data_IF_870547885005
#
_entry.id   IF_870547885005
#
_cell.length_a   1.000
_cell.length_b   1.000
_cell.length_c   1.000
_cell.angle_alpha   90.00
_cell.angle_beta   90.00
_cell.angle_gamma   90.00
#
_symmetry.space_group_name_H-M   'P 1'
#
loop_
_entity.id
_entity.type
_entity.pdbx_description
1 polymer ?
#
# COMPACT_ATOMS: atom_id res chain seq x y z
N UNK A 1 54.23 -30.68 -41.77
CA UNK A 1 53.34 -31.07 -40.67
C UNK A 1 52.58 -30.13 -40.13
N UNK A 2 51.35 -29.60 -40.60
CA UNK A 2 50.16 -28.98 -39.89
C UNK A 2 49.69 -29.25 -39.08
N UNK A 3 49.22 -28.83 -38.06
CA UNK A 3 48.49 -29.33 -36.61
C UNK A 3 47.34 -29.26 -37.20
N UNK A 4 46.21 -29.65 -37.24
CA UNK A 4 44.71 -29.61 -37.13
C UNK A 4 44.13 -29.41 -36.01
N UNK A 5 43.89 -28.02 -35.51
CA UNK A 5 43.00 -27.18 -34.32
C UNK A 5 42.01 -27.69 -34.13
N UNK A 6 41.44 -28.58 -33.47
CA UNK A 6 40.37 -28.87 -32.34
C UNK A 6 39.04 -28.13 -32.70
N UNK A 7 38.02 -28.01 -33.20
CA UNK A 7 37.04 -27.53 -33.16
C UNK A 7 36.40 -27.43 -31.81
N UNK A 8 36.35 -26.19 -31.29
CA UNK A 8 35.50 -26.07 -29.91
C UNK A 8 34.63 -27.17 -29.89
N UNK A 9 33.95 -27.45 -28.67
CA UNK A 9 32.70 -28.13 -28.69
C UNK A 9 31.25 -27.65 -28.71
N UNK A 10 30.49 -27.88 -29.03
CA UNK A 10 28.80 -27.32 -29.46
C UNK A 10 28.65 -26.63 -28.04
N UNK A 11 28.40 -25.31 -27.49
CA UNK A 11 27.77 -25.13 -26.83
C UNK A 11 26.69 -25.79 -26.28
N UNK A 12 26.56 -25.99 -24.49
CA UNK A 12 25.47 -27.20 -24.35
C UNK A 12 24.35 -25.95 -24.23
N UNK A 13 23.07 -26.37 -25.44
CA UNK A 13 21.91 -25.78 -25.06
C UNK A 13 21.09 -25.82 -23.60
N UNK A 14 21.01 -24.64 -23.30
CA UNK A 14 20.63 -23.85 -22.15
C UNK A 14 18.93 -24.91 -22.01
N UNK A 15 18.55 -25.54 -20.85
CA UNK A 15 17.79 -26.48 -20.44
C UNK A 15 16.41 -24.97 -20.76
N UNK A 16 15.38 -25.25 -21.94
CA UNK A 16 14.30 -24.65 -22.43
C UNK A 16 13.74 -24.79 -21.04
N UNK A 17 13.35 -23.41 -20.67
CA UNK A 17 12.07 -23.27 -19.77
C UNK A 17 11.16 -23.65 -20.02
N UNK A 18 10.78 -24.83 -19.72
CA UNK A 18 9.26 -25.53 -20.02
C UNK A 18 8.32 -24.69 -19.00
N UNK A 19 7.24 -23.90 -19.02
CA UNK A 19 6.30 -23.44 -18.10
C UNK A 19 5.99 -24.64 -17.85
N UNK A 20 5.64 -24.61 -16.77
CA UNK A 20 5.29 -25.88 -15.79
C UNK A 20 3.69 -25.67 -16.84
N UNK A 21 3.47 -26.87 -16.80
CA UNK A 21 2.02 -27.20 -17.72
C UNK A 21 0.88 -26.53 -16.70
N UNK A 22 0.11 -25.61 -16.77
CA UNK A 22 -0.75 -24.94 -16.09
C UNK A 22 -1.53 -26.65 -15.67
N UNK A 23 -1.56 -26.90 -14.20
CA UNK A 23 -2.22 -27.79 -13.47
C UNK A 23 -4.15 -27.31 -14.10
N UNK A 24 -4.58 -27.73 -14.67
CA UNK A 24 -6.21 -27.47 -15.06
C UNK A 24 -7.16 -27.47 -13.69
N UNK A 25 -7.40 -26.14 -13.70
CA UNK A 25 -8.05 -25.60 -12.14
C UNK A 25 -8.90 -26.66 -11.70
N UNK A 26 -8.88 -27.29 -10.92
CA UNK A 26 -9.16 -28.82 -10.53
C UNK A 26 -10.69 -27.93 -9.64
N UNK A 27 -12.11 -27.54 -10.36
CA UNK A 27 -13.06 -27.38 -9.58
C UNK A 27 -13.04 -27.51 -8.73
N UNK A 28 -13.30 -26.61 -7.49
CA UNK A 28 -13.25 -26.17 -5.73
C UNK A 28 -14.91 -27.12 -5.89
N UNK A 29 -14.53 -28.27 -4.50
CA UNK A 29 -15.85 -28.96 -4.07
C UNK A 29 -16.46 -27.61 -3.53
N UNK A 30 -17.79 -28.04 -3.55
CA UNK A 30 -18.94 -26.33 -2.78
C UNK A 30 -18.90 -27.17 -1.38
N UNK A 31 -17.83 -27.33 -0.83
CA UNK A 31 -18.17 -28.16 0.59
C UNK A 31 -16.92 -27.87 1.34
N UNK A 32 -16.27 -26.64 2.06
CA UNK A 32 -15.82 -25.96 3.07
C UNK A 32 -16.24 -24.39 3.79
N UNK A 33 -16.72 -24.17 2.89
CA UNK A 33 -17.17 -22.73 3.48
C UNK A 33 -18.25 -22.08 4.40
N UNK A 34 -18.25 -22.78 5.78
CA UNK A 34 -19.19 -22.77 6.31
C UNK A 34 -18.46 -22.65 7.89
N UNK A 35 -17.17 -22.97 8.20
CA UNK A 35 -16.76 -22.67 9.70
C UNK A 35 -15.62 -21.94 9.81
N UNK A 36 -15.40 -20.67 8.92
CA UNK A 36 -14.01 -19.52 9.53
C UNK A 36 -15.05 -18.25 9.91
N UNK A 37 -16.20 -17.92 10.17
CA UNK A 37 -16.71 -16.95 10.86
C UNK A 37 -16.97 -16.96 12.02
N UNK A 38 -16.88 -17.74 12.92
CA UNK A 38 -17.07 -17.74 14.05
C UNK A 38 -16.01 -17.65 14.99
N UNK A 39 -15.04 -16.97 14.62
CA UNK A 39 -14.22 -17.36 15.71
C UNK A 39 -12.66 -15.81 15.57
N UNK A 40 -13.75 -14.76 15.70
CA UNK A 40 -13.22 -13.34 15.77
C UNK A 40 -13.95 -11.87 16.41
N UNK A 41 -15.34 -12.75 17.38
CA UNK A 41 -15.63 -11.78 17.74
C UNK A 41 -15.41 -11.71 19.51
N UNK A 42 -14.45 -12.14 19.98
CA UNK A 42 -13.57 -12.48 21.53
C UNK A 42 -13.19 -11.37 22.24
N UNK A 43 -13.23 -10.30 21.13
CA UNK A 43 -12.48 -9.31 22.12
C UNK A 43 -13.29 -8.01 22.72
N UNK A 44 -14.72 -8.55 23.38
CA UNK A 44 -15.39 -7.96 24.37
C UNK A 44 -14.92 -7.60 25.40
N UNK A 45 -13.74 -6.63 25.87
CA UNK A 45 -13.66 -5.92 27.21
C UNK A 45 -12.78 -4.84 27.04
N UNK A 46 -13.43 -3.34 27.53
CA UNK A 46 -12.87 -2.40 27.71
C UNK A 46 -13.71 -1.50 26.77
N UNK A 47 -14.94 -1.53 26.62
CA UNK A 47 -15.47 -0.38 26.16
C UNK A 47 -17.02 -0.47 26.58
N UNK A 48 -17.22 -0.17 28.12
CA UNK A 48 -18.76 0.09 28.62
C UNK A 48 -18.12 1.12 29.79
N UNK A 49 -18.77 2.38 29.42
CA UNK A 49 -18.99 3.36 30.75
C UNK A 49 -18.54 5.02 30.62
N UNK A 50 -18.39 5.81 29.04
CA UNK A 50 -17.93 6.81 29.31
C UNK A 50 -18.41 7.51 28.18
N UNK A 51 -19.35 6.92 27.11
CA UNK A 51 -18.94 7.92 25.78
C UNK A 51 -20.87 8.03 25.10
N UNK A 52 -21.73 7.95 26.35
CA UNK A 52 -23.36 8.34 25.62
C UNK A 52 -23.79 9.32 26.12
N UNK A 53 -23.19 10.55 26.68
CA UNK A 53 -23.77 11.73 27.00
C UNK A 53 -22.85 13.04 26.17
N UNK A 54 -21.99 12.61 25.53
CA UNK A 54 -21.27 13.85 24.85
C UNK A 54 -21.28 13.99 23.71
N UNK A 55 -21.63 13.66 23.02
CA UNK A 55 -21.71 13.72 21.24
C UNK A 55 -23.08 14.33 20.87
N UNK A 56 -23.49 15.18 21.37
CA UNK A 56 -24.80 16.26 20.26
C UNK A 56 -23.32 17.36 19.87
N UNK A 57 -22.42 17.35 19.29
CA UNK A 57 -21.72 18.66 18.81
C UNK A 57 -22.98 18.87 17.79
N UNK A 58 -23.01 20.41 18.04
CA UNK A 58 -24.23 20.97 16.98
C UNK A 58 -23.26 21.48 16.22
N UNK A 59 -23.56 20.84 14.53
CA UNK A 59 -22.61 21.16 13.42
C UNK A 59 -22.66 22.60 13.38
N UNK A 60 -23.76 23.38 13.64
CA UNK A 60 -24.00 25.06 13.72
C UNK A 60 -22.43 25.56 14.96
N UNK A 61 -22.15 25.02 15.82
CA UNK A 61 -21.64 25.30 17.16
C UNK A 61 -19.58 25.36 16.17
N UNK A 62 -19.48 24.14 15.81
CA UNK A 62 -18.27 24.24 15.07
C UNK A 62 -18.17 24.92 13.73
N UNK A 63 -19.00 25.65 13.05
CA UNK A 63 -18.92 26.26 12.00
C UNK A 63 -18.60 27.99 12.46
N UNK A 64 -19.43 28.01 13.68
CA UNK A 64 -19.15 28.95 13.75
C UNK A 64 -18.04 29.51 15.00
N UNK A 65 -17.30 28.98 15.53
CA UNK A 65 -16.70 28.92 16.12
C UNK A 65 -14.77 28.81 15.45
N UNK A 66 -15.06 28.64 13.97
CA UNK A 66 -14.69 28.87 12.93
C UNK A 66 -13.96 30.27 12.33
N UNK A 67 -14.20 30.99 13.15
CA UNK A 67 -13.68 32.46 12.51
C UNK A 67 -12.55 32.57 12.46
N UNK A 68 -11.89 31.96 11.61
CA UNK A 68 -10.65 32.03 11.34
C UNK A 68 -9.46 32.99 11.84
N UNK A 69 -8.87 32.59 12.53
CA UNK A 69 -7.53 33.57 12.14
C UNK A 69 -6.84 33.45 10.85
N UNK A 70 -6.04 34.46 10.13
CA UNK A 70 -5.78 34.15 8.70
C UNK A 70 -5.17 33.15 8.08
N UNK A 71 -4.41 31.97 9.18
CA UNK A 71 -3.44 31.37 9.16
C UNK A 71 -4.28 30.16 9.02
N UNK A 72 -5.39 30.18 9.66
CA UNK A 72 -6.17 28.60 9.62
C UNK A 72 -6.82 28.97 7.88
N UNK A 73 -7.40 30.23 7.87
CA UNK A 73 -7.81 29.87 6.27
C UNK A 73 -6.92 29.72 5.10
N UNK A 74 -5.67 30.38 5.25
CA UNK A 74 -4.69 30.16 4.72
C UNK A 74 -4.40 28.34 4.76
N UNK A 75 -4.17 27.84 5.67
CA UNK A 75 -3.66 26.33 5.94
C UNK A 75 -4.57 25.63 4.99
N UNK A 76 -6.09 25.54 5.07
CA UNK A 76 -7.22 25.23 4.46
C UNK A 76 -7.33 25.56 3.17
N UNK A 77 -7.14 26.57 2.57
CA UNK A 77 -7.06 27.12 1.39
C UNK A 77 -6.06 26.55 0.36
N UNK A 78 -4.80 25.71 1.16
CA UNK A 78 -3.65 25.77 0.55
C UNK A 78 -4.03 24.21 0.81
N UNK A 79 -4.52 23.36 1.38
CA UNK A 79 -5.02 21.63 1.55
C UNK A 79 -5.90 21.80 0.53
N UNK A 80 -7.17 22.77 0.51
CA UNK A 80 -7.96 22.45 -0.67
C UNK A 80 -6.98 22.93 -2.12
N UNK A 81 -6.31 23.30 -2.25
CA UNK A 81 -5.94 23.71 -3.49
C UNK A 81 -4.82 22.94 -3.54
N UNK A 82 -3.73 22.16 -3.16
CA UNK A 82 -3.09 21.20 -2.95
C UNK A 82 -4.04 19.92 -3.19
N UNK A 83 -5.39 19.45 -2.99
CA UNK A 83 -6.26 18.38 -3.19
C UNK A 83 -6.65 18.54 -4.37
N UNK A 84 -7.19 19.97 -4.64
CA UNK A 84 -8.00 19.57 -6.11
C UNK A 84 -6.25 19.63 -7.43
N UNK A 85 -5.30 20.29 -6.97
CA UNK A 85 -4.42 20.25 -8.06
C UNK A 85 -3.91 19.09 -8.18
N UNK A 86 -3.69 17.97 -6.82
CA UNK A 86 -3.18 16.57 -6.54
C UNK A 86 -4.30 15.96 -7.76
N UNK A 87 -5.74 15.98 -7.49
CA UNK A 87 -6.90 15.14 -8.41
C UNK A 87 -6.77 15.77 -9.62
N UNK A 88 -6.51 17.39 -10.26
CA UNK A 88 -6.01 17.51 -11.36
C UNK A 88 -5.08 17.01 -12.36
N UNK A 89 -3.70 16.53 -11.33
CA UNK A 89 -2.42 16.09 -11.63
C UNK A 89 -2.86 14.76 -12.01
N UNK A 90 -3.30 13.90 -11.20
CA UNK A 90 -3.78 12.57 -11.59
C UNK A 90 -4.24 12.08 -13.00
N UNK A 91 -5.43 13.15 -12.87
CA UNK A 91 -6.74 12.93 -14.08
C UNK A 91 -5.77 13.47 -15.45
N UNK A 92 -4.76 14.13 -15.62
CA UNK A 92 -3.75 14.49 -16.74
C UNK A 92 -2.98 13.32 -16.51
N UNK A 93 -2.23 13.20 -15.54
CA UNK A 93 -1.57 11.74 -15.44
C UNK A 93 -2.32 10.15 -16.36
N UNK A 94 -3.21 9.92 -15.51
CA UNK A 94 -4.04 9.38 -16.16
C UNK A 94 -4.84 9.40 -17.75
N UNK A 95 -4.45 10.59 -18.58
CA UNK A 95 -5.17 10.43 -19.84
C UNK A 95 -3.60 9.82 -20.58
N UNK A 96 -2.75 9.65 -20.10
CA UNK A 96 -1.42 9.29 -20.76
C UNK A 96 -1.34 7.71 -20.81
N UNK A 97 -2.28 7.26 -19.98
CA UNK A 97 -2.54 5.54 -19.74
C UNK A 97 -1.21 4.69 -19.48
N UNK A 98 -0.79 5.11 -18.10
CA UNK A 98 0.22 4.50 -17.73
C UNK A 98 -0.17 3.11 -17.38
N UNK A 99 1.11 2.48 -17.18
CA UNK A 99 0.90 0.96 -17.10
C UNK A 99 0.38 0.54 -15.65
N UNK A 100 0.01 -0.64 -15.78
CA UNK A 100 -1.15 -0.45 -14.44
C UNK A 100 0.48 -0.98 -13.05
N UNK A 101 1.29 -1.37 -13.47
CA UNK A 101 2.78 -1.19 -12.43
C UNK A 101 3.30 0.05 -12.34
N UNK A 102 3.44 1.04 -12.91
CA UNK A 102 3.63 1.98 -12.70
C UNK A 102 2.35 2.85 -11.87
N UNK A 103 1.32 2.85 -11.85
CA UNK A 103 -0.16 3.06 -11.21
C UNK A 103 -0.16 2.94 -10.01
N UNK A 104 0.27 1.25 -9.71
CA UNK A 104 0.62 0.47 -8.13
C UNK A 104 1.82 1.34 -7.49
N UNK A 105 2.86 1.40 -8.43
CA UNK A 105 3.71 1.83 -7.60
C UNK A 105 3.78 3.63 -7.52
N UNK A 106 2.42 4.57 -7.64
CA UNK A 106 2.74 5.86 -7.57
C UNK A 106 1.70 5.81 -6.34
N UNK A 107 0.73 4.94 -5.58
CA UNK A 107 -0.50 4.52 -4.63
C UNK A 107 0.37 3.88 -4.04
N UNK A 108 1.57 3.05 -3.91
CA UNK A 108 2.39 2.51 -3.08
C UNK A 108 3.22 3.78 -2.03
N UNK A 109 3.38 4.49 -2.79
CA UNK A 109 3.96 5.81 -2.32
C UNK A 109 3.33 6.79 -2.12
N UNK A 110 2.23 7.01 -2.18
CA UNK A 110 1.20 7.89 -1.79
C UNK A 110 1.04 7.14 -0.16
N UNK A 111 0.62 5.61 -0.15
CA UNK A 111 0.35 5.38 1.27
C UNK A 111 1.17 4.96 1.98
N UNK A 112 3.10 4.97 1.65
CA UNK A 112 3.79 5.38 1.87
C UNK A 112 3.94 6.74 3.11
N UNK A 113 3.77 7.33 2.25
CA UNK A 113 3.52 9.16 2.68
C UNK A 113 2.65 9.38 3.69
N UNK A 114 1.52 8.70 3.01
CA UNK A 114 0.50 8.43 4.14
C UNK A 114 0.69 8.37 5.98
N UNK A 115 1.42 7.22 5.45
CA UNK A 115 1.78 6.09 6.84
C UNK A 115 2.68 6.90 7.20
N UNK A 116 3.32 7.47 6.68
CA UNK A 116 4.87 8.66 7.27
C UNK A 116 4.14 10.11 7.93
N UNK A 117 2.84 10.44 7.86
CA UNK A 117 2.48 11.67 8.23
C UNK A 117 1.61 10.92 9.32
N UNK A 118 0.73 10.17 9.24
CA UNK A 118 0.14 9.44 10.70
C UNK A 118 0.98 9.22 11.75
N UNK A 119 2.13 8.59 11.06
CA UNK A 119 3.44 8.26 12.47
C UNK A 119 3.73 9.57 12.90
N UNK A 120 4.19 10.37 12.03
CA UNK A 120 4.70 12.23 12.46
C UNK A 120 3.83 12.18 13.63
N UNK A 121 2.26 12.49 13.32
CA UNK A 121 1.09 12.61 14.24
C UNK A 121 1.30 11.82 15.46
N UNK A 122 1.70 10.29 15.71
CA UNK A 122 2.15 9.77 16.96
C UNK A 122 3.36 10.06 17.88
N UNK A 123 4.29 10.58 16.55
CA UNK A 123 5.35 11.23 17.53
C UNK A 123 5.42 12.33 18.03
N UNK A 124 4.66 13.33 17.68
CA UNK A 124 4.23 14.34 17.98
C UNK A 124 3.75 14.90 19.21
N UNK A 125 3.16 13.37 19.78
CA UNK A 125 1.82 13.09 20.52
C UNK A 125 0.87 13.75 20.50
N UNK A 126 0.57 14.21 19.32
CA UNK A 126 -0.70 14.92 19.11
C UNK A 126 -1.91 13.68 19.02
N UNK A 127 -1.79 12.78 19.28
CA UNK A 127 -2.35 11.53 19.19
C UNK A 127 -2.40 10.04 19.90
N UNK A 128 -3.19 9.74 20.68
CA UNK A 128 -2.80 8.45 21.80
C UNK A 128 -1.90 7.46 21.29
N UNK A 129 -0.69 6.88 21.76
CA UNK A 129 -0.27 5.57 21.48
C UNK A 129 -0.75 4.59 21.25
N UNK A 130 -1.97 4.13 21.57
CA UNK A 130 -2.84 3.22 21.02
C UNK A 130 -3.31 3.44 19.92
N UNK A 131 -3.22 4.34 19.28
CA UNK A 131 -3.46 4.34 17.68
C UNK A 131 -2.34 4.19 16.85
N UNK A 132 -1.72 4.04 17.35
CA UNK A 132 -0.30 3.58 16.38
C UNK A 132 -0.44 2.61 15.81
N UNK A 133 -0.78 0.97 16.86
CA UNK A 133 -1.14 -0.34 16.07
C UNK A 133 -2.28 -0.22 15.24
N UNK A 134 -3.57 0.53 15.61
CA UNK A 134 -4.75 0.52 14.57
C UNK A 134 -4.53 1.24 13.09
N UNK A 135 -3.88 2.55 13.08
CA UNK A 135 -3.52 2.89 11.81
C UNK A 135 -2.55 2.11 11.21
N UNK A 136 -1.49 1.53 11.73
CA UNK A 136 -0.30 0.93 11.18
C UNK A 136 -1.58 -0.34 10.76
N UNK A 137 -2.16 -1.47 11.15
CA UNK A 137 -2.88 -2.45 10.62
C UNK A 137 -4.21 -1.78 9.56
N UNK A 138 -4.86 -0.68 9.72
CA UNK A 138 -5.75 0.01 9.26
C UNK A 138 -5.03 0.07 7.71
N UNK A 139 -3.98 0.81 7.35
CA UNK A 139 -2.90 1.01 6.00
C UNK A 139 -2.47 -0.33 5.47
N UNK A 140 -1.87 -1.34 6.34
CA UNK A 140 -1.04 -2.42 6.36
C UNK A 140 -2.40 -3.49 5.60
N UNK A 141 -3.71 -3.48 6.58
CA UNK A 141 -4.26 -4.94 6.46
C UNK A 141 -5.58 -4.31 5.00
N UNK A 142 -6.02 -2.64 4.99
CA UNK A 142 -6.86 -2.25 4.06
C UNK A 142 -6.15 -1.60 3.12
N UNK A 143 -5.34 -0.12 2.88
CA UNK A 143 -5.15 0.11 1.66
C UNK A 143 -3.86 -0.19 1.16
N UNK A 144 -3.16 -0.90 1.65
CA UNK A 144 -1.85 -1.66 0.98
C UNK A 144 -2.86 -3.15 0.62
N UNK A 145 -3.14 -3.90 0.98
CA UNK A 145 -4.09 -4.79 0.32
C UNK A 145 -5.35 -4.58 -0.85
N UNK A 146 -5.54 -2.62 -1.17
CA UNK A 146 -6.38 -2.82 -2.12
C UNK A 146 -5.44 -2.86 -2.67
N UNK A 147 -4.37 -1.78 -3.19
CA UNK A 147 -3.54 -1.09 -3.89
C UNK A 147 -2.66 -2.75 -4.75
N UNK A 148 -2.56 -3.81 -3.93
CA UNK A 148 -1.73 -4.90 -3.87
C UNK A 148 -2.83 -5.52 -5.58
N UNK A 149 -4.20 -5.53 -5.56
CA UNK A 149 -5.27 -6.06 -5.68
C UNK A 149 -5.72 -5.32 -6.80
N UNK A 150 -5.24 -4.16 -6.92
CA UNK A 150 -4.85 -3.04 -8.28
C UNK A 150 -4.74 -4.01 -9.13
N UNK A 151 -5.15 -3.52 -10.89
CA UNK A 151 -6.66 -3.07 -11.02
C UNK A 151 -7.86 -4.09 -11.25
N UNK A 152 -7.99 -4.89 -10.48
CA UNK A 152 -9.26 -5.77 -10.27
C UNK A 152 -10.74 -4.71 -9.14
N UNK A 153 -11.61 -4.76 -10.44
CA UNK A 153 -12.71 -4.24 -9.46
C UNK A 153 -13.56 -5.09 -9.08
N UNK A 154 -14.04 -4.81 -7.76
CA UNK A 154 -14.60 -5.54 -6.67
C UNK A 154 -15.76 -5.04 -6.79
N UNK A 155 -16.90 -6.11 -6.97
CA UNK A 155 -18.28 -5.47 -6.36
C UNK A 155 -18.12 -4.79 -5.15
N UNK A 156 -19.88 -4.22 -4.97
CA UNK A 156 -19.41 -3.90 -3.15
C UNK A 156 -19.93 -5.02 -2.41
N UNK A 157 -20.74 -6.15 -2.38
CA UNK A 157 -20.82 -7.24 -2.20
C UNK A 157 -19.64 -8.26 -1.36
N UNK A 158 -19.25 -8.11 -1.99
CA UNK A 158 -17.49 -9.04 -1.81
C UNK A 158 -17.00 -8.85 -0.37
N UNK A 159 -16.51 -9.69 0.24
CA UNK A 159 -16.16 -9.57 1.86
C UNK A 159 -14.63 -8.75 1.18
N UNK A 160 -14.43 -8.67 0.71
CA UNK A 160 -13.41 -7.33 0.40
C UNK A 160 -14.00 -6.09 0.39
N UNK A 161 -14.57 -5.78 -0.59
CA UNK A 161 -15.18 -4.70 -0.24
C UNK A 161 -16.10 -4.08 1.39
N UNK A 162 -16.66 -5.04 2.01
CA UNK A 162 -16.70 -5.19 3.27
C UNK A 162 -15.58 -4.81 4.10
N UNK A 163 -14.93 -5.51 3.93
CA UNK A 163 -13.92 -5.53 5.06
C UNK A 163 -13.13 -4.33 4.65
N UNK A 164 -12.98 -4.01 3.58
CA UNK A 164 -12.26 -2.22 3.32
C UNK A 164 -13.07 -1.34 4.13
N UNK A 165 -14.40 -1.34 3.70
CA UNK A 165 -15.47 0.08 4.11
C UNK A 165 -15.30 -0.40 5.94
N UNK A 166 -15.38 -1.38 6.75
CA UNK A 166 -14.88 -2.13 8.19
C UNK A 166 -13.99 -1.28 8.60
N UNK A 167 -12.63 -1.10 7.70
CA UNK A 167 -11.61 -0.95 8.28
C UNK A 167 -11.66 0.66 8.26
N UNK A 168 -12.11 1.47 7.05
CA UNK A 168 -12.12 2.99 6.65
C UNK A 168 -13.26 3.40 7.97
N UNK A 169 -14.34 2.82 8.19
CA UNK A 169 -15.00 3.12 9.72
C UNK A 169 -14.32 3.25 10.57
N UNK A 170 -13.55 2.17 10.83
CA UNK A 170 -12.31 2.06 12.24
C UNK A 170 -11.58 3.19 12.13
N UNK A 171 -10.82 3.31 11.20
CA UNK A 171 -10.24 4.21 10.92
C UNK A 171 -10.77 5.64 11.42
N UNK A 172 -12.15 6.02 11.03
CA UNK A 172 -12.70 7.59 10.96
C UNK A 172 -12.66 7.41 12.62
N UNK A 173 -13.73 5.78 13.24
CA UNK A 173 -13.73 6.26 14.63
C UNK A 173 -12.40 6.67 15.56
N UNK A 174 -11.61 5.63 15.16
CA UNK A 174 -9.90 5.85 15.94
C UNK A 174 -9.58 7.61 16.03
N UNK A 175 -9.90 8.05 14.77
CA UNK A 175 -9.46 9.35 14.52
C UNK A 175 -10.29 10.66 15.05
N UNK A 176 -11.32 10.15 15.36
CA UNK A 176 -12.51 10.76 16.22
C UNK A 176 -12.21 10.92 17.99
N UNK A 177 -11.47 9.37 17.88
CA UNK A 177 -11.37 9.18 19.81
C UNK A 177 -10.03 9.70 20.07
N UNK A 178 -8.81 9.47 19.33
CA UNK A 178 -8.01 9.35 18.71
C UNK A 178 -6.90 10.54 20.00
N UNK A 179 -7.03 11.76 19.11
CA UNK A 179 -6.71 12.73 19.23
C UNK A 179 -6.60 13.40 20.81
N UNK A 180 -5.33 13.63 21.38
CA UNK A 180 -5.24 14.17 23.08
C UNK A 180 -6.13 15.52 23.07
N UNK A 181 -6.10 16.32 22.18
CA UNK A 181 -6.95 17.54 21.72
C UNK A 181 -7.45 18.05 20.81
N UNK A 182 -8.66 17.79 20.18
CA UNK A 182 -9.81 17.75 19.53
C UNK A 182 -9.42 19.12 18.63
N UNK A 183 -9.69 20.43 19.78
CA UNK A 183 -9.60 21.73 19.35
C UNK A 183 -8.38 22.27 19.12
N UNK A 184 -7.31 21.84 19.72
CA UNK A 184 -5.85 21.73 19.22
C UNK A 184 -5.46 21.42 17.86
N UNK A 185 -5.66 20.62 17.30
CA UNK A 185 -5.41 19.46 16.08
C UNK A 185 -6.24 20.10 15.46
N UNK A 186 -7.34 20.71 14.81
CA UNK A 186 -8.67 20.37 13.81
C UNK A 186 -8.15 20.50 12.54
N UNK A 187 -6.94 20.70 12.19
CA UNK A 187 -6.16 21.05 10.87
C UNK A 187 -6.00 20.00 10.95
N UNK A 188 -5.13 19.43 11.81
CA UNK A 188 -4.40 17.77 11.61
C UNK A 188 -5.46 16.55 11.73
N UNK A 189 -6.49 16.73 12.02
CA UNK A 189 -7.86 15.61 11.96
C UNK A 189 -8.13 16.19 10.78
N UNK A 190 -8.27 17.25 9.74
CA UNK A 190 -9.45 17.87 9.02
C UNK A 190 -8.74 16.65 8.10
N UNK A 191 -6.93 17.39 7.71
CA UNK A 191 -6.21 16.80 6.85
C UNK A 191 -5.71 15.56 6.48
N UNK A 192 -6.24 14.53 8.33
CA UNK A 192 -5.57 13.34 8.32
C UNK A 192 -7.57 12.72 7.56
N UNK A 193 -8.46 13.43 7.93
CA UNK A 193 -9.57 12.88 7.02
C UNK A 193 -10.20 13.26 5.42
N UNK A 194 -9.17 14.30 5.38
CA UNK A 194 -9.24 14.18 3.87
C UNK A 194 -8.15 13.46 2.98
N UNK A 195 -7.34 13.37 3.62
CA UNK A 195 -6.12 12.46 2.77
C UNK A 195 -6.65 10.98 2.98
N UNK A 196 -6.60 10.33 4.21
CA UNK A 196 -6.88 9.02 4.10
C UNK A 196 -8.81 8.73 3.49
N UNK A 197 -9.66 9.38 4.02
CA UNK A 197 -11.25 8.85 3.93
C UNK A 197 -11.84 9.01 2.18
N UNK A 198 -10.90 10.70 2.03
CA UNK A 198 -11.41 11.00 0.41
C UNK A 198 -10.20 10.64 -0.07
N UNK A 199 -8.92 11.61 -0.24
CA UNK A 199 -8.15 11.28 -1.36
C UNK A 199 -7.44 9.51 -2.06
N UNK A 200 -7.48 8.76 -0.87
CA UNK A 200 -7.05 7.56 -1.12
C UNK A 200 -7.76 6.83 -1.50
N UNK A 201 -9.23 6.81 -1.52
CA UNK A 201 -10.32 5.77 -2.04
C UNK A 201 -10.47 6.35 -3.70
N UNK A 202 -10.67 7.81 -3.37
CA UNK A 202 -10.64 8.58 -4.75
C UNK A 202 -9.64 7.97 -5.84
N UNK A 203 -8.64 8.29 -5.62
CA UNK A 203 -7.26 7.99 -6.44
C UNK A 203 -7.23 6.65 -7.04
N UNK A 204 -7.66 5.29 -5.85
CA UNK A 204 -8.12 4.07 -6.51
C UNK A 204 -8.91 4.16 -7.34
N UNK A 205 -10.14 4.71 -7.07
CA UNK A 205 -11.28 4.80 -8.32
C UNK A 205 -11.30 5.25 -9.36
N UNK A 206 -10.75 6.33 -9.41
CA UNK A 206 -9.93 7.46 -11.05
C UNK A 206 -9.15 6.17 -11.75
N UNK A 207 -8.54 5.51 -10.87
CA UNK A 207 -7.40 5.10 -11.58
C UNK A 207 -7.94 3.14 -12.50
N UNK A 208 -9.47 2.78 -11.51
CA UNK A 208 -10.10 1.33 -11.89
C UNK A 208 -10.62 1.93 -13.91
N UNK A 209 -9.41 0.69 -14.46
CA UNK A 209 -10.27 0.70 -16.21
C UNK A 209 -11.49 1.03 -15.88
N UNK A 210 -12.20 1.68 -16.74
CA UNK A 210 -14.18 1.77 -16.90
C UNK A 210 -14.07 1.07 -18.25
N UNK A 211 -13.28 0.58 -18.78
CA UNK A 211 -13.21 -0.04 -20.30
C UNK A 211 -13.15 -1.89 -19.70
N UNK A 212 -14.45 -2.38 -20.28
CA UNK A 212 -13.96 -4.06 -20.14
C UNK A 212 -13.10 -4.30 -20.42
N UNK A 213 -12.13 -4.13 -21.65
CA UNK A 213 -11.33 -4.91 -22.94
C UNK A 213 -10.30 -4.29 -21.85
N UNK A 214 -9.93 -3.64 -21.34
CA UNK A 214 -8.96 -3.17 -20.74
C UNK A 214 -8.70 -4.00 -19.59
N UNK A 215 -10.06 -4.58 -18.53
CA UNK A 215 -10.07 -5.04 -17.90
C UNK A 215 -9.68 -6.42 -17.40
N UNK A 216 -10.50 -7.00 -19.03
CA UNK A 216 -10.21 -8.68 -18.74
C UNK A 216 -8.60 -9.05 -19.52
N UNK A 217 -7.63 -8.13 -19.72
CA UNK A 217 -6.40 -8.33 -19.83
C UNK A 217 -5.36 -9.06 -18.75
N UNK A 218 -5.60 -8.49 -18.11
CA UNK A 218 -4.99 -8.61 -16.37
C UNK A 218 -5.50 -9.22 -15.53
N UNK A 219 -6.84 -9.55 -15.56
CA UNK A 219 -7.71 -10.59 -14.29
C UNK A 219 -7.21 -12.21 -14.58
N UNK A 220 -6.14 -12.43 -15.96
CA UNK A 220 -5.50 -14.14 -15.75
C UNK A 220 -4.39 -13.52 -14.42
N UNK A 221 -3.67 -12.87 -14.40
CA UNK A 221 -2.60 -12.59 -13.71
C UNK A 221 -2.22 -12.02 -12.22
N UNK A 222 -3.70 -11.63 -11.99
CA UNK A 222 -3.99 -11.05 -10.32
C UNK A 222 -4.15 -12.23 -9.72
N UNK A 223 -3.58 -12.53 -9.01
CA UNK A 223 -4.17 -13.62 -7.52
C UNK A 223 -4.82 -12.91 -6.93
N UNK A 224 -6.19 -13.25 -6.52
CA UNK A 224 -7.14 -12.41 -5.89
C UNK A 224 -7.63 -13.27 -4.57
N UNK A 225 -5.99 -13.43 -3.74
CA UNK A 225 -5.72 -13.82 -2.77
C UNK A 225 -5.34 -12.91 -2.05
N UNK A 226 -6.26 -12.70 -0.34
CA UNK A 226 -6.11 -12.22 1.00
C UNK A 226 -4.50 -11.82 1.22
N UNK A 227 -4.33 -10.86 1.36
CA UNK A 227 -2.44 -10.24 1.69
C UNK A 227 -2.48 -11.33 3.13
N UNK A 228 -3.04 -11.69 4.06
CA UNK A 228 -3.03 -12.27 5.24
C UNK A 228 -3.21 -13.82 4.72
N UNK A 229 -3.80 -14.16 3.73
CA UNK A 229 -3.79 -15.62 3.20
C UNK A 229 -2.50 -16.25 2.84
N UNK A 230 -2.05 -14.94 1.85
CA UNK A 230 -1.13 -15.00 0.95
C UNK A 230 0.63 -15.10 1.65
N UNK A 231 0.17 -14.23 3.09
CA UNK A 231 1.29 -13.85 4.45
C UNK A 231 1.69 -15.65 4.92
N UNK A 232 0.51 -16.17 5.29
CA UNK A 232 0.32 -17.86 6.19
C UNK A 232 1.08 -18.44 4.62
N UNK A 233 0.36 -18.43 3.68
CA UNK A 233 1.51 -19.49 3.01
C UNK A 233 2.48 -19.06 2.19
N UNK A 234 3.55 -17.95 2.66
CA UNK A 234 4.75 -18.09 2.66
C UNK A 234 5.40 -18.20 3.88
N UNK A 235 4.84 -18.28 4.91
CA UNK A 235 4.93 -18.62 5.97
C UNK A 235 5.35 -20.20 6.25
N UNK A 236 4.19 -20.95 5.90
CA UNK A 236 3.65 -22.06 5.99
C UNK A 236 4.39 -23.07 5.13
N UNK A 237 4.85 -22.56 3.68
CA UNK A 237 5.67 -22.91 2.50
C UNK A 237 6.96 -22.39 2.85
N UNK A 238 7.82 -23.64 2.61
CA UNK A 238 9.34 -23.27 2.71
C UNK A 238 9.93 -23.09 1.18
N UNK A 239 9.19 -23.68 -0.12
CA UNK A 239 9.52 -22.73 -0.96
C UNK A 239 8.97 -21.79 -1.41
N UNK A 240 8.03 -21.26 -1.20
CA UNK A 240 7.47 -19.88 -1.73
C UNK A 240 8.22 -18.87 -0.43
N UNK A 241 8.32 -19.23 0.37
CA UNK A 241 9.37 -18.44 1.29
C UNK A 241 10.58 -17.98 0.71
N UNK A 242 11.35 -19.02 0.16
CA UNK A 242 12.67 -18.88 -0.36
C UNK A 242 12.54 -17.92 -2.20
N UNK A 243 11.43 -18.52 -2.53
CA UNK A 243 11.01 -17.65 -3.52
C UNK A 243 11.18 -15.90 -3.59
N UNK A 244 10.05 -15.65 -2.23
CA UNK A 244 9.62 -14.28 -1.68
C UNK A 244 11.09 -13.57 -1.30
N UNK A 245 11.86 -14.35 -0.66
CA UNK A 245 13.03 -13.89 0.36
C UNK A 245 13.88 -13.69 -1.10
N UNK A 246 14.38 -14.35 -2.24
CA UNK A 246 15.31 -14.39 -3.27
C UNK A 246 14.46 -13.18 -4.07
N UNK A 247 13.33 -12.58 -4.10
CA UNK A 247 12.21 -11.88 -5.09
C UNK A 247 12.58 -10.15 -4.16
N UNK A 248 12.56 -10.27 -3.37
CA UNK A 248 12.92 -9.39 -1.82
C UNK A 248 13.88 -8.74 -1.95
N UNK A 249 15.52 -9.83 -1.60
CA UNK A 249 16.09 -9.26 -1.88
C UNK A 249 16.50 -8.82 -3.47
N UNK A 250 16.35 -9.46 -4.87
CA UNK A 250 16.71 -8.90 -5.86
C UNK A 250 16.26 -7.08 -5.64
N UNK A 251 15.10 -6.95 -4.84
CA UNK A 251 14.52 -5.60 -4.98
C UNK A 251 14.77 -4.69 -4.67
N UNK A 252 15.30 -5.19 -3.36
CA UNK A 252 16.21 -4.40 -2.25
C UNK A 252 17.35 -3.75 -2.81
N UNK A 253 18.25 -5.15 -3.30
CA UNK A 253 19.21 -4.72 -4.37
C UNK A 253 19.11 -3.35 -5.43
N UNK A 254 18.22 -3.87 -6.08
CA UNK A 254 17.92 -2.68 -7.31
C UNK A 254 17.49 -1.88 -6.88
N UNK A 255 16.86 -1.20 -5.58
CA UNK A 255 16.32 -0.18 -5.02
C UNK A 255 17.60 0.58 -4.10
N UNK A 256 18.26 -0.06 -3.79
CA UNK A 256 19.90 0.37 -3.03
C UNK A 256 20.86 0.91 -3.76
N UNK A 257 20.96 0.06 -5.13
CA UNK A 257 21.67 0.47 -6.15
C UNK A 257 21.34 1.75 -6.76
N UNK A 258 20.00 1.89 -6.69
CA UNK A 258 19.72 3.34 -7.32
C UNK A 258 19.51 4.60 -6.51
N UNK A 259 19.73 4.36 -4.78
CA UNK A 259 20.30 4.89 -3.46
C UNK A 259 21.37 5.32 -3.72
N UNK A 260 22.22 4.31 -4.07
CA UNK A 260 23.63 4.75 -4.10
C UNK A 260 24.12 5.22 -5.25
N UNK A 261 24.00 5.48 -6.12
CA UNK A 261 23.77 6.43 -7.43
C UNK A 261 23.20 7.95 -7.65
N UNK A 262 22.88 8.26 -6.19
CA UNK A 262 21.93 9.41 -6.33
C UNK A 262 22.96 10.05 -4.84
N UNK A 263 23.41 9.40 -3.95
CA UNK A 263 24.71 9.67 -3.26
C UNK A 263 25.48 8.73 -3.13
N UNK A 264 27.03 9.77 -3.30
CA UNK A 264 28.11 8.78 -2.97
C UNK A 264 28.60 8.52 -1.42
N UNK A 265 27.58 9.16 -0.24
CA UNK A 265 28.04 8.40 0.91
C UNK A 265 27.15 7.08 1.05
N UNK A 266 25.76 7.07 0.39
CA UNK A 266 25.06 6.12 0.46
C UNK A 266 25.76 4.79 -0.11
N UNK A 267 26.66 4.98 -1.24
CA UNK A 267 27.61 4.27 -1.73
C UNK A 267 28.48 3.40 -1.30
N UNK A 268 29.24 4.62 -0.60
CA UNK A 268 29.96 3.71 0.59
C UNK A 268 29.69 3.13 1.39
N UNK A 269 28.27 3.58 2.53
CA UNK A 269 27.97 2.47 3.63
C UNK A 269 27.85 1.47 2.99
N UNK A 270 26.89 1.31 1.59
CA UNK A 270 26.43 0.34 0.72
C UNK A 270 27.60 -1.05 1.06
N UNK A 271 28.32 -0.49 0.10
CA UNK A 271 29.69 -1.11 0.30
C UNK A 271 30.55 -1.62 1.44
N UNK A 272 30.38 -1.01 2.02
CA UNK A 272 30.64 -1.44 3.98
C UNK A 272 29.96 -2.59 4.07
N UNK A 273 28.28 -1.86 4.41
CA UNK A 273 27.36 -3.11 4.60
C UNK A 273 27.14 -4.50 4.01
N UNK A 274 27.43 -4.33 2.60
CA UNK A 274 28.01 -6.05 1.53
C UNK A 274 28.33 -5.17 0.64
N UNK A 275 29.87 -5.91 0.84
CA UNK A 275 30.88 -6.25 -0.23
C UNK A 275 30.94 -6.64 -1.24
N UNK A 276 29.24 -7.29 -1.87
CA UNK A 276 29.12 -7.85 -2.94
C UNK A 276 28.32 -7.07 -3.74
N UNK A 277 27.43 -5.79 -3.02
CA UNK A 277 27.03 -4.67 -4.50
C UNK A 277 28.44 -3.75 -4.34
N UNK A 278 29.85 -4.03 -4.48
CA UNK A 278 30.75 -3.02 -5.20
C UNK A 278 30.28 -3.14 -6.89
N UNK A 279 30.32 -4.20 -7.54
CA UNK A 279 30.57 -4.99 -8.38
C UNK A 279 28.96 -4.00 -9.14
N UNK A 280 28.00 -4.28 -8.37
CA UNK A 280 26.45 -3.50 -9.08
C UNK A 280 26.61 -1.65 -9.50
N UNK A 281 27.32 -1.33 -7.93
CA UNK A 281 27.49 -0.07 -8.11
C UNK A 281 28.00 0.74 -8.51
N UNK A 282 29.65 -0.07 -8.89
CA UNK A 282 30.59 0.77 -9.59
C UNK A 282 30.28 0.19 -11.39
N UNK A 283 29.80 -1.03 -11.73
CA UNK A 283 29.60 -0.72 -12.66
C UNK A 283 29.00 0.04 -14.05
N UNK A 284 27.94 1.19 -13.15
CA UNK A 284 27.28 1.87 -13.82
C UNK A 284 28.22 3.32 -13.55
N UNK A 285 28.97 3.67 -12.78
CA UNK A 285 29.89 4.62 -12.52
C UNK A 285 30.39 4.92 -13.94
N UNK A 286 31.27 4.51 -14.78
CA UNK A 286 31.85 4.61 -15.83
C UNK A 286 31.02 5.19 -17.05
N UNK A 287 29.80 5.75 -16.69
CA UNK A 287 28.93 6.77 -17.92
C UNK A 287 29.13 8.41 -17.39
#
# INVERSE_FOLDING_TARGET
MAGRAAAPPPLALQPEWRPRAAVAPGRPSRETCGTWLAAGLGGGFFFQGAAANKFSMNVEEVIVELVPLPETVAAVVLALAGCIGSIWAWSLYLETRPSFEQMRGYMLAMLAAVTAYEMSLCLTLDVHWWMCPLVLVANAWGLLDAVVRFPVVHDLDTPFSVKQLALLLCKVAACAFGFVDVHGSKVSIFTSLLVNIIAMPLIYFLALPLEEEEAAAPAGRVVDVDIAVRLVQILSDTQERQEFLLGFRRRARVSLAWLARTSPCTAEVLVRADPSMKKVVWKNSDI
#
